data_IF_598004621415
#
_entry.id   IF_598004621415
#
_cell.length_a   1.000
_cell.length_b   1.000
_cell.length_c   1.000
_cell.angle_alpha   90.00
_cell.angle_beta   90.00
_cell.angle_gamma   90.00
#
_symmetry.space_group_name_H-M   'P 1'
#
loop_
_entity.id
_entity.type
_entity.pdbx_description
1 polymer ?
#
# COMPACT_ATOMS: atom_id res chain seq x y z
N UNK A 1 9.39 17.95 2.66
CA UNK A 1 10.30 17.05 3.31
C UNK A 1 11.48 18.21 3.77
N UNK A 2 12.32 18.97 2.83
CA UNK A 2 13.53 19.75 3.40
C UNK A 2 12.92 20.12 4.79
N UNK A 3 11.37 21.24 4.48
CA UNK A 3 11.05 21.96 5.66
C UNK A 3 10.53 21.53 6.92
N UNK A 4 10.12 20.01 7.15
CA UNK A 4 10.26 18.86 7.92
C UNK A 4 11.23 18.58 8.75
N UNK A 5 12.69 18.74 8.39
CA UNK A 5 13.80 18.55 8.70
C UNK A 5 14.41 19.74 9.44
N UNK A 6 13.66 20.96 8.59
CA UNK A 6 14.17 22.35 9.41
C UNK A 6 13.39 22.59 10.34
N UNK A 7 12.37 22.05 10.20
CA UNK A 7 11.49 22.24 11.58
C UNK A 7 11.76 21.50 12.72
N UNK A 8 12.50 20.30 12.62
CA UNK A 8 13.06 19.79 13.99
C UNK A 8 12.29 18.96 14.00
N UNK A 9 11.08 18.53 13.01
CA UNK A 9 9.57 17.01 13.96
C UNK A 9 10.50 15.77 14.20
N UNK A 10 11.93 15.85 13.19
CA UNK A 10 12.52 14.58 13.44
C UNK A 10 12.93 14.21 15.26
N UNK A 11 13.48 15.34 15.77
CA UNK A 11 13.75 15.72 17.22
C UNK A 11 13.10 15.20 18.42
N UNK A 12 13.22 13.92 19.08
CA UNK A 12 12.78 13.69 19.95
C UNK A 12 13.01 14.71 21.61
N UNK A 13 12.16 15.79 21.40
CA UNK A 13 12.02 17.04 23.00
C UNK A 13 11.90 16.43 23.93
N UNK A 14 12.02 17.02 25.56
CA UNK A 14 11.60 16.44 26.73
C UNK A 14 10.61 17.14 26.72
N UNK A 15 9.94 16.70 27.49
CA UNK A 15 8.19 17.49 27.48
C UNK A 15 8.23 18.58 28.56
N UNK A 16 7.77 19.62 28.37
CA UNK A 16 6.84 20.42 29.50
C UNK A 16 5.67 20.56 29.10
N UNK A 17 4.82 21.15 29.77
CA UNK A 17 2.88 20.78 29.58
C UNK A 17 2.59 21.36 28.21
N UNK A 18 3.04 22.12 27.91
CA UNK A 18 2.70 23.35 26.76
C UNK A 18 3.49 23.17 25.48
N UNK A 19 4.80 22.65 25.78
CA UNK A 19 5.63 21.96 24.63
C UNK A 19 5.37 20.50 24.33
N UNK A 20 4.33 20.05 25.41
CA UNK A 20 4.01 17.97 24.77
C UNK A 20 3.03 18.49 23.92
N UNK A 21 2.13 19.36 23.14
CA UNK A 21 1.00 19.27 22.44
C UNK A 21 1.75 19.48 21.18
N UNK A 22 2.61 20.77 21.04
CA UNK A 22 3.14 20.80 19.43
C UNK A 22 4.08 19.76 19.35
N UNK A 23 5.21 19.37 20.29
CA UNK A 23 5.57 17.93 20.11
C UNK A 23 5.90 16.62 19.62
N UNK A 24 4.00 16.27 20.26
CA UNK A 24 3.11 15.64 19.96
C UNK A 24 2.85 15.49 18.16
N UNK A 25 2.26 16.79 18.34
CA UNK A 25 1.72 16.88 16.67
C UNK A 25 2.97 16.76 15.95
N UNK A 26 3.74 17.27 16.56
CA UNK A 26 4.83 17.18 15.17
C UNK A 26 5.73 15.78 15.16
N UNK A 27 5.89 14.72 15.95
CA UNK A 27 6.15 13.46 16.15
C UNK A 27 4.68 12.91 15.05
N UNK A 28 3.66 12.81 15.02
CA UNK A 28 2.39 12.35 14.02
C UNK A 28 2.39 12.55 13.12
N UNK A 29 3.10 13.84 12.58
CA UNK A 29 3.13 14.66 11.42
C UNK A 29 4.26 13.95 10.59
N UNK A 30 5.74 13.93 11.38
CA UNK A 30 6.62 12.92 11.63
C UNK A 30 6.14 11.46 10.92
N UNK A 31 5.94 10.79 11.09
CA UNK A 31 5.41 9.35 10.86
C UNK A 31 4.39 9.54 10.17
N UNK A 32 3.36 10.57 9.71
CA UNK A 32 2.81 10.55 8.63
C UNK A 32 3.84 10.52 7.44
N UNK A 33 4.84 11.10 7.22
CA UNK A 33 5.62 11.49 6.39
C UNK A 33 6.43 10.92 5.84
N UNK A 34 7.32 9.78 7.09
CA UNK A 34 7.99 9.12 7.01
C UNK A 34 7.24 7.74 6.37
N UNK A 35 5.81 7.43 6.16
CA UNK A 35 5.15 6.32 6.08
C UNK A 35 4.65 6.96 4.76
N UNK A 36 4.48 7.63 4.19
CA UNK A 36 4.13 7.98 3.32
C UNK A 36 5.37 8.13 2.18
N UNK A 37 6.84 8.36 2.69
CA UNK A 37 7.51 8.53 1.83
C UNK A 37 8.09 6.92 1.63
N UNK A 38 7.96 6.36 2.28
CA UNK A 38 8.45 4.79 2.66
C UNK A 38 7.67 3.76 1.51
N UNK A 39 6.54 4.10 1.51
CA UNK A 39 4.87 3.68 0.86
C UNK A 39 5.07 3.95 -0.37
N UNK A 40 4.86 5.13 -1.02
CA UNK A 40 5.60 5.68 -2.06
C UNK A 40 6.84 5.82 -2.73
N UNK A 41 7.60 5.94 -2.38
CA UNK A 41 9.08 5.44 -2.92
C UNK A 41 9.34 3.73 -3.45
N UNK A 42 8.74 3.21 -2.63
CA UNK A 42 8.65 1.47 -2.63
C UNK A 42 8.01 1.32 -4.07
N UNK A 43 6.94 1.76 -4.38
CA UNK A 43 5.62 2.11 -5.36
C UNK A 43 6.18 2.19 -6.69
N UNK A 44 7.14 3.94 -6.62
CA UNK A 44 7.19 3.96 -7.54
C UNK A 44 9.20 3.50 -7.72
N UNK A 45 9.57 2.68 -7.23
CA UNK A 45 10.85 2.27 -7.65
C UNK A 45 11.69 3.16 -7.03
N UNK A 46 11.74 4.42 -6.16
CA UNK A 46 12.65 5.39 -6.14
C UNK A 46 13.47 5.34 -4.46
N UNK A 47 14.56 5.97 -4.13
CA UNK A 47 15.65 5.82 -2.95
C UNK A 47 14.94 6.21 -2.18
N UNK A 48 14.63 6.08 -0.65
CA UNK A 48 14.23 6.54 0.60
C UNK A 48 14.77 7.55 1.11
N UNK A 49 14.61 8.66 1.27
CA UNK A 49 15.17 10.27 1.64
C UNK A 49 14.86 10.34 2.46
N UNK A 50 13.98 9.69 3.39
CA UNK A 50 13.36 10.19 4.80
C UNK A 50 14.25 8.94 5.89
N UNK A 51 15.25 9.06 7.06
CA UNK A 51 15.38 8.57 7.76
C UNK A 51 14.44 8.11 8.76
N UNK A 52 14.29 7.39 9.79
CA UNK A 52 13.30 7.05 10.89
C UNK A 52 13.30 8.14 11.90
N UNK A 53 12.31 8.53 13.04
CA UNK A 53 12.83 9.27 14.00
C UNK A 53 13.89 8.45 14.91
N UNK A 54 14.90 9.29 15.42
CA UNK A 54 15.62 8.19 16.49
C UNK A 54 15.11 7.76 17.55
N UNK A 55 13.56 7.75 17.32
CA UNK A 55 12.88 7.59 19.24
C UNK A 55 11.90 6.62 18.67
N UNK A 56 11.93 5.28 19.25
CA UNK A 56 11.29 4.03 19.14
C UNK A 56 9.72 4.84 18.94
N UNK A 57 9.13 3.50 18.48
CA UNK A 57 7.74 3.81 18.14
C UNK A 57 7.17 3.69 19.23
N UNK A 58 6.27 4.73 19.92
CA UNK A 58 5.49 4.81 20.84
C UNK A 58 4.46 3.48 20.89
N UNK A 59 4.74 2.15 21.90
CA UNK A 59 3.71 1.20 21.68
C UNK A 59 2.62 2.01 21.82
N UNK A 60 1.51 2.01 20.93
CA UNK A 60 0.50 2.26 21.07
C UNK A 60 -0.33 0.86 21.74
N UNK A 61 -0.12 0.76 23.03
CA UNK A 61 -0.84 -0.45 23.82
C UNK A 61 -2.19 -1.08 23.13
N UNK A 62 -2.31 -1.50 21.87
CA UNK A 62 -3.40 -1.82 21.11
C UNK A 62 -4.34 -2.77 22.41
N UNK A 63 -4.00 -2.98 23.34
CA UNK A 63 -4.57 -3.87 24.11
C UNK A 63 -5.45 -3.20 25.04
N UNK A 64 -5.09 -1.98 25.03
CA UNK A 64 -5.65 -0.71 26.26
C UNK A 64 -6.16 0.22 25.61
N UNK A 65 -6.27 0.07 24.53
CA UNK A 65 -7.04 1.15 23.46
C UNK A 65 -8.33 0.77 23.66
N UNK A 66 -8.69 1.88 23.90
CA UNK A 66 -10.35 2.90 23.87
C UNK A 66 -11.02 1.94 23.26
N UNK A 67 -12.26 1.66 23.32
CA UNK A 67 -13.25 0.65 22.26
C UNK A 67 -13.72 2.05 20.82
N UNK A 68 -12.95 3.16 21.10
CA UNK A 68 -13.56 3.87 19.82
C UNK A 68 -11.73 4.14 19.46
N UNK A 69 -11.99 3.93 18.46
CA UNK A 69 -10.44 4.42 17.35
C UNK A 69 -10.26 5.74 17.56
N UNK A 70 -9.18 6.48 17.52
CA UNK A 70 -8.60 7.75 17.18
C UNK A 70 -8.42 8.32 15.77
N UNK A 71 -8.69 9.11 14.49
CA UNK A 71 -8.32 9.61 13.75
C UNK A 71 -7.00 9.43 13.12
N UNK A 72 -6.14 9.55 14.15
CA UNK A 72 -4.81 8.99 13.56
C UNK A 72 -4.14 7.77 13.98
N UNK A 73 -5.15 6.80 14.21
CA UNK A 73 -4.96 5.40 14.69
C UNK A 73 -4.05 4.36 12.95
N UNK A 74 -5.16 4.67 11.93
CA UNK A 74 -4.21 4.37 10.77
C UNK A 74 -3.01 4.73 10.79
N UNK A 75 -2.58 5.70 10.70
CA UNK A 75 -1.01 6.35 10.59
C UNK A 75 -0.55 5.67 11.32
N UNK A 76 -0.47 4.83 12.33
CA UNK A 76 0.28 4.61 13.98
C UNK A 76 0.71 3.18 13.50
N UNK A 77 -0.98 2.51 13.47
CA UNK A 77 -0.73 0.80 12.61
C UNK A 77 0.20 1.05 11.36
N UNK A 78 0.35 1.67 10.44
CA UNK A 78 1.38 1.66 9.32
C UNK A 78 2.37 2.27 9.77
N UNK A 79 3.11 3.08 10.49
CA UNK A 79 4.31 3.44 11.17
C UNK A 79 5.16 2.31 11.82
N UNK A 80 4.20 1.38 12.66
CA UNK A 80 4.61 0.42 13.01
C UNK A 80 5.50 -0.58 12.16
N UNK A 81 4.29 -1.38 11.11
CA UNK A 81 4.54 -2.25 10.16
C UNK A 81 5.86 -1.66 9.68
N UNK A 82 5.74 -0.62 8.64
CA UNK A 82 6.92 0.17 8.26
C UNK A 82 8.25 -0.18 8.81
N UNK A 83 8.53 0.75 10.00
CA UNK A 83 9.28 0.06 10.99
C UNK A 83 9.67 -1.21 11.38
N UNK A 84 9.08 -1.83 11.32
CA UNK A 84 9.26 -3.00 11.51
C UNK A 84 9.82 -3.98 10.17
N UNK A 85 9.64 -3.39 9.33
CA UNK A 85 10.28 -4.28 8.32
C UNK A 85 11.70 -3.42 7.51
N UNK A 86 11.70 -1.97 7.56
CA UNK A 86 12.60 -0.96 7.52
C UNK A 86 13.90 -1.96 8.72
N UNK A 87 13.68 -2.13 9.99
CA UNK A 87 14.14 -2.54 10.63
C UNK A 87 15.08 -3.93 10.19
N UNK A 88 14.31 -4.62 9.37
CA UNK A 88 15.22 -5.71 8.58
C UNK A 88 15.74 -5.49 7.18
N UNK A 89 14.75 -4.81 6.43
CA UNK A 89 15.23 -4.63 5.00
C UNK A 89 15.89 -3.22 4.29
N UNK A 90 15.37 -2.46 5.56
CA UNK A 90 15.54 -0.98 4.77
C UNK A 90 14.24 -0.99 3.82
N UNK A 91 14.71 -1.30 2.84
CA UNK A 91 13.72 -0.85 1.84
C UNK A 91 13.27 -2.65 1.19
N UNK A 92 11.94 -2.34 0.23
CA UNK A 92 11.51 -3.93 0.16
C UNK A 92 12.32 -3.82 -1.38
N UNK A 93 13.30 -3.43 -1.66
CA UNK A 93 13.79 -3.67 -3.46
C UNK A 93 15.14 -4.48 -2.17
N UNK A 94 15.19 -4.42 -1.22
CA UNK A 94 17.19 -5.27 -1.02
C UNK A 94 16.62 -6.61 -0.31
N UNK A 95 15.60 -7.00 -0.80
CA UNK A 95 14.87 -8.70 -0.26
C UNK A 95 15.30 -8.97 -2.17
N UNK A 96 15.92 -10.53 -2.03
CA UNK A 96 16.55 -10.74 -3.34
C UNK A 96 16.00 -12.39 -3.33
N UNK A 97 16.02 -12.79 -2.31
CA UNK A 97 16.02 -14.79 -2.08
C UNK A 97 14.28 -14.46 -1.76
N UNK A 98 13.60 -15.72 -2.24
CA UNK A 98 12.12 -16.51 -1.96
C UNK A 98 11.81 -16.20 -0.51
N UNK A 99 12.81 -17.03 -0.02
CA UNK A 99 12.29 -17.26 2.18
C UNK A 99 12.58 -15.82 2.22
N UNK A 100 13.03 -14.53 2.00
CA UNK A 100 12.98 -13.43 2.45
C UNK A 100 11.86 -12.96 2.29
N UNK A 101 11.34 -12.96 1.12
CA UNK A 101 9.45 -12.74 0.35
C UNK A 101 8.99 -12.91 1.58
N UNK A 102 9.37 -14.47 1.39
CA UNK A 102 7.63 -15.08 2.42
C UNK A 102 8.14 -14.31 3.97
N UNK A 103 9.38 -14.22 4.10
CA UNK A 103 9.49 -13.43 6.17
C UNK A 103 8.85 -12.47 6.16
N UNK A 104 9.04 -11.16 4.67
CA UNK A 104 8.38 -9.81 4.64
C UNK A 104 7.26 -9.81 5.07
N UNK A 105 6.44 -11.31 3.85
CA UNK A 105 4.91 -11.21 4.06
C UNK A 105 4.14 -11.82 4.95
N UNK A 106 5.00 -12.33 5.55
CA UNK A 106 4.41 -12.90 7.53
C UNK A 106 4.46 -11.73 7.90
N UNK A 107 5.42 -11.24 7.98
CA UNK A 107 5.32 -10.17 9.02
C UNK A 107 4.13 -9.00 8.88
N UNK A 108 3.78 -8.47 7.58
CA UNK A 108 2.83 -7.99 7.18
C UNK A 108 0.95 -8.88 7.39
N UNK A 109 1.61 -10.25 7.36
CA UNK A 109 0.19 -11.03 7.59
C UNK A 109 0.17 -10.99 9.12
N UNK A 110 1.01 -11.39 9.91
CA UNK A 110 0.81 -11.14 11.20
C UNK A 110 0.14 -9.80 11.94
N UNK A 111 0.86 -8.86 11.22
CA UNK A 111 0.09 -7.22 11.63
C UNK A 111 -1.13 -7.16 11.14
N UNK A 112 -1.74 -7.90 9.81
CA UNK A 112 -2.89 -7.65 9.12
C UNK A 112 -4.03 -8.41 10.42
N UNK A 113 -3.30 -9.48 10.98
CA UNK A 113 -3.91 -10.55 11.83
C UNK A 113 -4.19 -9.67 13.43
N UNK A 114 -3.43 -8.63 13.51
CA UNK A 114 -3.64 -8.48 14.83
C UNK A 114 -4.34 -6.67 14.73
N UNK A 115 -4.75 -6.40 13.50
CA UNK A 115 -5.81 -4.95 13.53
C UNK A 115 -6.87 -5.07 14.21
N UNK A 116 -7.20 -3.77 14.69
CA UNK A 116 -8.79 -3.88 15.61
C UNK A 116 -9.24 -3.67 14.51
N UNK A 117 -10.61 -4.56 15.45
CA UNK A 117 -12.03 -4.59 14.82
C UNK A 117 -12.51 -3.80 13.26
N UNK A 118 -12.49 -2.48 13.83
CA UNK A 118 -12.70 -1.53 13.20
C UNK A 118 -12.21 -1.67 11.30
N UNK A 119 -10.80 -2.19 11.54
CA UNK A 119 -9.72 -2.11 10.59
C UNK A 119 -9.83 -4.13 10.44
N UNK A 120 -10.28 -4.83 10.67
CA UNK A 120 -10.14 -5.75 10.34
C UNK A 120 -10.04 -6.60 8.81
N UNK A 121 -9.47 -7.04 8.52
CA UNK A 121 -10.02 -7.57 6.76
C UNK A 121 -10.80 -8.57 6.29
N UNK A 122 -11.36 -9.00 7.46
CA UNK A 122 -12.56 -9.90 7.18
C UNK A 122 -13.65 -9.40 8.05
N UNK A 123 -14.82 -9.27 7.56
CA UNK A 123 -16.14 -8.36 8.14
C UNK A 123 -15.60 -7.74 9.33
N UNK A 124 -15.38 -6.27 9.22
CA UNK A 124 -14.63 -5.11 9.96
C UNK A 124 -16.06 -4.41 10.52
N UNK A 125 -15.76 -4.28 11.97
CA UNK A 125 -16.68 -3.48 12.42
C UNK A 125 -17.56 -2.16 12.23
N UNK A 126 -18.49 -2.36 11.51
CA UNK A 126 -19.08 -1.39 10.46
C UNK A 126 -19.84 -0.64 11.79
N UNK A 127 -20.32 -1.01 12.87
CA UNK A 127 -21.81 -0.11 13.94
C UNK A 127 -21.53 0.79 13.90
N UNK A 128 -20.31 1.61 13.45
CA UNK A 128 -20.30 3.22 13.64
C UNK A 128 -19.78 4.03 12.37
N UNK A 129 -19.84 3.56 11.59
CA UNK A 129 -19.56 3.69 10.23
C UNK A 129 -19.97 5.67 10.11
N UNK A 130 -21.55 5.45 10.27
CA UNK A 130 -22.06 6.45 10.15
C UNK A 130 -21.89 7.97 11.79
N UNK A 131 -21.35 7.59 12.21
CA UNK A 131 -20.69 8.24 13.63
C UNK A 131 -19.48 8.97 12.99
N UNK A 132 -18.36 7.45 12.26
CA UNK A 132 -17.14 8.30 12.29
C UNK A 132 -16.99 8.39 10.76
N UNK A 133 -17.92 8.99 9.80
CA UNK A 133 -17.13 8.32 8.49
C UNK A 133 -15.56 8.42 7.48
N UNK A 134 -15.06 9.21 8.94
CA UNK A 134 -13.29 9.24 8.63
C UNK A 134 -13.08 7.64 8.92
N UNK A 135 -13.34 6.60 9.52
CA UNK A 135 -12.94 5.08 9.48
C UNK A 135 -13.08 4.48 8.26
N UNK A 136 -13.87 5.15 7.66
CA UNK A 136 -14.39 4.05 6.27
C UNK A 136 -13.39 4.34 5.47
N UNK A 137 -12.64 5.52 4.71
CA UNK A 137 -11.24 5.58 4.59
C UNK A 137 -10.27 4.90 4.92
N UNK A 138 -9.88 5.61 6.36
CA UNK A 138 -9.02 4.51 6.74
C UNK A 138 -8.73 3.17 6.97
N UNK A 139 -9.79 2.70 7.28
CA UNK A 139 -10.30 1.06 6.79
C UNK A 139 -9.35 0.72 5.30
N UNK A 140 -9.90 1.57 4.63
CA UNK A 140 -9.48 0.81 3.19
C UNK A 140 -8.04 1.44 3.19
N UNK A 141 -7.45 2.60 3.58
CA UNK A 141 -6.05 3.00 3.22
C UNK A 141 -5.11 1.64 4.43
N UNK A 142 -5.76 1.47 5.25
CA UNK A 142 -4.83 0.60 6.41
C UNK A 142 -4.75 -0.95 5.36
N UNK A 143 -6.00 -1.94 4.75
CA UNK A 143 -6.09 -2.84 4.34
C UNK A 143 -5.78 -2.74 2.95
N UNK A 144 -5.36 -1.73 2.27
CA UNK A 144 -5.04 -2.09 0.73
C UNK A 144 -3.13 -1.54 1.19
N UNK A 145 -3.04 -0.81 1.84
CA UNK A 145 -1.21 -0.48 2.09
C UNK A 145 -0.58 -1.72 2.44
N UNK A 146 -1.51 -2.99 3.26
CA UNK A 146 -1.03 -4.10 4.02
C UNK A 146 -0.57 -4.64 2.39
N UNK A 147 -1.83 -4.94 1.53
CA UNK A 147 -1.27 -5.39 -0.02
C UNK A 147 -0.49 -4.95 -0.35
N UNK A 148 -0.60 -3.86 -0.63
CA UNK A 148 0.42 -3.16 -1.57
C UNK A 148 1.97 -3.17 -0.79
N UNK A 149 1.97 -3.28 0.52
CA UNK A 149 3.10 -3.56 0.83
C UNK A 149 3.82 -4.82 0.49
N UNK A 150 2.85 -6.06 0.44
CA UNK A 150 3.10 -7.52 0.61
C UNK A 150 3.63 -7.55 -1.14
N UNK A 151 3.07 -6.87 -1.83
CA UNK A 151 3.60 -7.08 -3.36
C UNK A 151 4.65 -6.34 -3.67
N UNK A 152 5.58 -5.66 -2.54
CA UNK A 152 6.46 -4.74 -3.26
C UNK A 152 7.52 -5.44 -3.56
N UNK A 153 7.81 -6.87 -2.67
CA UNK A 153 9.70 -7.65 -3.01
C UNK A 153 9.12 -8.58 -4.09
N UNK A 154 7.70 -9.16 -4.73
CA UNK A 154 7.10 -9.91 -5.31
C UNK A 154 7.59 -9.25 -6.96
N UNK A 155 7.11 -8.02 -6.60
CA UNK A 155 7.26 -7.23 -7.93
C UNK A 155 8.26 -6.90 -8.58
N UNK A 156 9.71 -6.85 -7.62
CA UNK A 156 11.15 -6.69 -7.75
C UNK A 156 11.56 -8.06 -8.48
N UNK A 157 11.14 -9.03 -7.59
CA UNK A 157 11.89 -10.33 -8.12
C UNK A 157 10.95 -11.08 -9.10
N UNK A 158 9.57 -11.10 -9.16
CA UNK A 158 9.33 -11.80 -9.91
C UNK A 158 9.56 -10.86 -11.45
N UNK A 159 9.52 -9.50 -11.65
CA UNK A 159 10.15 -9.05 -12.82
C UNK A 159 11.32 -8.74 -13.51
N UNK A 160 12.48 -9.35 -12.36
CA UNK A 160 13.40 -9.23 -12.61
C UNK A 160 14.07 -10.22 -13.83
N UNK A 161 15.00 -9.60 -14.95
CA UNK A 161 15.17 -10.14 -15.83
C UNK A 161 15.82 -11.97 -16.16
N UNK A 162 16.77 -12.11 -15.04
CA UNK A 162 17.00 -12.99 -14.84
C UNK A 162 16.22 -13.98 -13.95
N UNK A 163 14.68 -13.95 -13.70
CA UNK A 163 13.77 -15.12 -12.99
C UNK A 163 13.06 -15.68 -13.68
N UNK A 164 13.14 -16.82 -13.69
CA UNK A 164 12.83 -17.78 -14.45
C UNK A 164 11.19 -18.46 -13.61
N UNK A 165 10.00 -17.63 -14.00
CA UNK A 165 8.91 -17.85 -14.07
C UNK A 165 7.96 -19.49 -13.94
N UNK A 166 8.86 -20.38 -14.82
CA UNK A 166 8.50 -21.79 -14.85
C UNK A 166 8.97 -22.40 -13.70
N UNK A 167 10.46 -21.77 -12.97
CA UNK A 167 10.60 -22.78 -11.54
C UNK A 167 9.65 -23.48 -10.98
N UNK A 168 9.69 -24.50 -10.64
CA UNK A 168 8.14 -24.53 -9.40
C UNK A 168 8.16 -23.87 -8.28
N UNK A 169 9.29 -23.60 -7.66
CA UNK A 169 9.37 -22.61 -6.00
C UNK A 169 8.62 -21.52 -6.55
N UNK A 170 9.19 -20.77 -7.89
CA UNK A 170 8.66 -19.31 -8.57
C UNK A 170 7.45 -19.20 -8.68
N UNK A 171 6.67 -20.76 -9.34
CA UNK A 171 5.08 -20.57 -9.17
C UNK A 171 4.41 -20.48 -8.06
N UNK A 172 5.36 -20.90 -7.17
CA UNK A 172 4.01 -20.70 -5.83
C UNK A 172 3.91 -19.22 -5.51
N UNK A 173 5.24 -18.26 -5.56
CA UNK A 173 4.91 -17.05 -5.22
C UNK A 173 4.75 -16.43 -6.25
N UNK A 174 4.38 -16.87 -7.67
CA UNK A 174 3.14 -15.94 -8.56
C UNK A 174 2.10 -15.87 -8.19
N UNK A 175 1.47 -17.29 -7.82
CA UNK A 175 0.29 -17.55 -7.62
C UNK A 175 0.16 -16.27 -6.10
N UNK A 176 0.77 -16.63 -5.21
CA UNK A 176 0.55 -15.67 -3.72
C UNK A 176 0.18 -14.40 -4.68
N UNK A 177 1.22 -13.62 -5.63
CA UNK A 177 1.59 -12.27 -6.05
C UNK A 177 0.10 -12.29 -6.97
N UNK A 178 -0.22 -12.91 -7.22
CA UNK A 178 -1.51 -12.96 -8.25
C UNK A 178 -3.11 -12.84 -6.99
N UNK A 179 -3.03 -13.68 -6.30
CA UNK A 179 -4.08 -13.26 -5.44
C UNK A 179 -4.05 -11.66 -5.19
N UNK A 180 -2.74 -11.65 -4.48
CA UNK A 180 -2.92 -10.50 -3.56
C UNK A 180 -2.96 -9.14 -4.47
N UNK A 181 -2.60 -9.26 -5.75
CA UNK A 181 -2.80 -8.65 -7.05
C UNK A 181 -4.49 -8.32 -7.59
N UNK A 182 -4.93 -9.50 -7.14
CA UNK A 182 -7.18 -9.51 -7.52
C UNK A 182 -7.34 -8.81 -6.33
N UNK A 183 -6.76 -9.10 -4.76
CA UNK A 183 -7.62 -8.36 -3.68
C UNK A 183 -7.24 -6.95 -3.59
N UNK A 184 -5.89 -6.87 -4.16
CA UNK A 184 -6.02 -4.67 -4.35
C UNK A 184 -6.17 -4.53 -5.22
N UNK A 185 -6.90 -4.59 -6.14
CA UNK A 185 -7.62 -4.18 -7.20
C UNK A 185 -8.75 -3.82 -6.85
N UNK A 186 -9.39 -5.40 -6.39
CA UNK A 186 -11.09 -5.33 -5.63
C UNK A 186 -10.95 -4.07 -4.56
N UNK A 187 -9.92 -4.18 -3.72
CA UNK A 187 -10.27 -3.46 -2.68
C UNK A 187 -9.78 -1.99 -3.23
N UNK A 188 -9.20 -1.39 -3.89
CA UNK A 188 -9.23 -0.25 -4.32
C UNK A 188 -10.10 0.34 -5.33
N UNK A 189 -10.68 -0.90 -6.29
CA UNK A 189 -12.01 -0.52 -6.74
C UNK A 189 -13.26 -0.39 -5.53
N UNK A 190 -13.33 -0.63 -4.37
CA UNK A 190 -14.53 -0.45 -3.27
C UNK A 190 -13.90 1.11 -2.89
N UNK A 191 -12.77 1.14 -2.59
CA UNK A 191 -12.44 2.28 -1.96
C UNK A 191 -13.05 3.56 -3.51
N UNK A 192 -12.32 3.39 -4.66
CA UNK A 192 -13.03 4.16 -5.31
C UNK A 192 -14.34 4.64 -5.44
N UNK A 193 -15.15 3.53 -4.94
CA UNK A 193 -16.60 4.05 -5.23
C UNK A 193 -16.89 4.97 -3.94
N UNK A 194 -16.31 5.00 -2.88
CA UNK A 194 -16.37 5.82 -1.79
C UNK A 194 -15.61 7.23 -2.04
N UNK A 195 -15.09 7.68 -3.15
CA UNK A 195 -14.28 8.39 -2.94
C UNK A 195 -15.29 9.54 -3.45
N UNK A 196 -15.36 10.94 -3.25
CA UNK A 196 -15.74 11.74 -3.14
C UNK A 196 -14.79 12.91 -3.82
N UNK A 197 -15.38 13.93 -4.68
CA UNK A 197 -14.36 15.07 -4.80
C UNK A 197 -13.81 16.12 -3.56
N UNK A 198 -12.51 16.65 -3.75
CA UNK A 198 -11.78 17.11 -2.07
C UNK A 198 -10.90 15.28 -1.35
N UNK A 199 -11.48 14.53 -1.46
CA UNK A 199 -10.43 13.45 -0.79
C UNK A 199 -8.84 13.65 -0.92
N UNK A 200 -8.47 13.95 0.08
CA UNK A 200 -7.35 14.19 0.37
C UNK A 200 -6.58 12.67 0.09
N UNK A 201 -6.79 11.78 -0.01
CA UNK A 201 -6.19 10.47 -0.54
C UNK A 201 -6.73 9.39 -1.41
N UNK A 202 -7.64 10.40 -2.41
CA UNK A 202 -8.15 10.18 -3.81
C UNK A 202 -6.49 9.56 -4.61
N UNK A 203 -5.48 10.61 -4.65
CA UNK A 203 -4.25 9.65 -5.22
C UNK A 203 -3.46 8.54 -4.98
N UNK A 204 -3.78 7.71 -3.29
CA UNK A 204 -3.19 6.53 -3.59
C UNK A 204 -4.26 5.32 -4.15
N UNK A 205 -5.49 5.69 -3.95
CA UNK A 205 -6.46 5.25 -5.33
C UNK A 205 -5.82 4.95 -6.85
N UNK A 206 -5.70 5.89 -6.90
CA UNK A 206 -5.46 6.05 -8.37
C UNK A 206 -4.12 5.17 -8.53
N UNK A 207 -3.19 5.36 -7.72
CA UNK A 207 -2.01 4.86 -7.65
C UNK A 207 -1.75 3.20 -7.54
N UNK A 208 -2.85 2.65 -6.55
CA UNK A 208 -2.75 1.49 -6.27
C UNK A 208 -3.10 0.60 -7.84
N UNK A 209 -4.77 1.30 -7.95
CA UNK A 209 -5.25 0.80 -9.68
C UNK A 209 -4.29 0.82 -10.24
N UNK A 210 -3.86 1.93 -10.65
CA UNK A 210 -2.38 1.92 -12.20
C UNK A 210 -1.24 1.22 -12.13
N UNK A 211 -1.03 0.60 -10.41
CA UNK A 211 0.69 0.25 -10.26
C UNK A 211 0.48 -1.54 -10.16
N UNK A 212 -0.74 -1.63 -9.50
CA UNK A 212 -1.30 -3.30 -9.44
C UNK A 212 -1.28 -3.55 -11.07
N UNK A 213 -2.23 -2.98 -11.94
CA UNK A 213 -2.58 -3.27 -12.95
C UNK A 213 -1.75 -3.53 -13.70
N UNK A 214 -0.31 -2.42 -13.87
CA UNK A 214 0.88 -2.40 -14.59
C UNK A 214 1.38 -3.59 -14.25
N UNK A 215 1.93 -4.17 -12.74
CA UNK A 215 2.10 -5.32 -12.47
C UNK A 215 1.63 -6.65 -13.02
N UNK A 216 0.45 -6.52 -12.84
CA UNK A 216 -0.31 -7.57 -13.76
C UNK A 216 0.02 -7.99 -15.26
N UNK A 217 0.11 -7.05 -16.15
CA UNK A 217 0.41 -7.04 -17.79
C UNK A 217 1.86 -7.24 -16.83
N UNK A 218 2.46 -6.66 -16.49
CA UNK A 218 4.19 -7.02 -17.09
C UNK A 218 4.35 -8.71 -16.23
N UNK A 219 3.24 -9.07 -15.73
CA UNK A 219 3.98 -10.52 -14.83
C UNK A 219 3.07 -11.21 -16.43
N UNK A 220 2.01 -10.99 -16.80
CA UNK A 220 1.19 -11.93 -17.58
C UNK A 220 2.62 -11.51 -19.32
N UNK A 221 3.03 -10.38 -19.43
CA UNK A 221 4.30 -10.39 -20.33
C UNK A 221 5.49 -11.19 -20.45
N UNK A 222 5.76 -11.35 -19.55
CA UNK A 222 6.94 -12.69 -19.07
C UNK A 222 6.26 -13.81 -19.21
N UNK A 223 4.83 -14.24 -19.67
CA UNK A 223 5.04 -15.65 -18.87
C UNK A 223 4.50 -16.35 -20.70
N UNK A 224 5.31 -16.56 -21.43
CA UNK A 224 5.12 -17.12 -22.75
C UNK A 224 4.59 -17.73 -23.11
N UNK A 225 4.54 -18.74 -22.28
CA UNK A 225 3.61 -20.16 -22.78
C UNK A 225 2.08 -20.47 -22.58
N UNK A 226 1.06 -19.79 -21.99
CA UNK A 226 -0.03 -19.79 -21.76
C UNK A 226 -0.60 -20.19 -20.58
N UNK A 227 0.66 -20.66 -19.43
CA UNK A 227 0.50 -21.84 -18.62
C UNK A 227 0.06 -20.65 -17.39
N UNK A 228 -0.98 -19.43 -17.29
CA UNK A 228 -1.50 -18.89 -16.41
C UNK A 228 -3.04 -19.09 -16.36
N UNK A 229 -3.50 -20.07 -15.49
CA UNK A 229 -4.83 -20.31 -15.48
C UNK A 229 -6.07 -19.51 -14.60
N UNK A 230 -5.52 -18.26 -14.63
CA UNK A 230 -5.75 -17.18 -13.96
C UNK A 230 -6.08 -15.63 -14.74
N UNK A 231 -5.29 -16.16 -16.36
CA UNK A 231 -5.74 -14.56 -17.07
C UNK A 231 -6.80 -14.66 -17.25
N UNK A 232 -7.74 -14.93 -17.39
CA UNK A 232 -8.80 -14.61 -17.84
C UNK A 232 -9.01 -13.74 -16.23
N UNK A 233 -9.29 -13.68 -15.35
CA UNK A 233 -9.74 -13.12 -14.31
C UNK A 233 -8.78 -11.61 -14.12
N UNK A 234 -7.36 -11.85 -14.32
CA UNK A 234 -6.39 -10.77 -14.46
C UNK A 234 -6.62 -9.93 -15.57
N UNK A 235 -6.92 -10.21 -16.67
CA UNK A 235 -7.15 -9.25 -17.61
C UNK A 235 -8.48 -8.54 -17.21
N UNK A 236 -9.55 -9.06 -16.92
CA UNK A 236 -10.80 -8.38 -16.47
C UNK A 236 -10.39 -7.73 -14.86
N UNK A 237 -9.60 -7.95 -14.28
CA UNK A 237 -9.47 -7.14 -13.01
C UNK A 237 -8.65 -5.95 -13.68
N UNK A 238 -7.98 -6.19 -14.68
CA UNK A 238 -7.14 -4.65 -15.64
C UNK A 238 -7.76 -4.04 -16.11
N UNK A 239 -8.73 -4.65 -16.77
CA UNK A 239 -10.13 -3.52 -17.38
C UNK A 239 -10.75 -2.58 -16.69
N UNK A 240 -11.14 -3.76 -15.18
CA UNK A 240 -11.79 -3.35 -14.86
C UNK A 240 -11.18 -1.99 -14.13
N UNK A 241 -9.73 -1.86 -13.85
CA UNK A 241 -8.55 -0.84 -12.98
C UNK A 241 -9.18 0.53 -13.88
N UNK A 242 -8.86 -0.04 -15.49
CA UNK A 242 -9.10 1.47 -16.49
C UNK A 242 -9.69 1.72 -16.76
N UNK A 243 -11.14 1.45 -16.33
CA UNK A 243 -12.26 1.31 -16.56
C UNK A 243 -12.70 2.50 -15.30
N UNK A 244 -11.90 2.37 -13.92
CA UNK A 244 -12.53 3.17 -12.49
C UNK A 244 -11.32 4.28 -13.06
N UNK A 245 -10.03 4.23 -13.42
CA UNK A 245 -9.09 5.37 -13.81
C UNK A 245 -10.34 6.57 -14.94
N UNK A 246 -10.71 6.07 -15.83
CA UNK A 246 -11.45 6.65 -16.70
C UNK A 246 -12.24 7.48 -16.05
N UNK A 247 -13.41 6.77 -15.16
CA UNK A 247 -14.70 7.35 -14.79
C UNK A 247 -13.54 8.90 -13.80
N UNK A 248 -12.53 8.17 -13.11
CA UNK A 248 -12.13 9.16 -11.78
C UNK A 248 -10.96 10.41 -12.49
N UNK A 249 -11.35 10.60 -14.15
CA UNK A 249 -10.55 11.26 -14.84
C UNK A 249 -10.94 12.30 -14.83
N UNK A 250 -12.27 12.67 -14.83
CA UNK A 250 -12.75 14.50 -14.65
C UNK A 250 -12.26 14.96 -13.36
N UNK A 251 -12.07 14.43 -12.25
CA UNK A 251 -12.23 15.13 -11.01
C UNK A 251 -10.21 14.49 -10.40
N UNK A 252 -9.65 14.25 -11.20
CA UNK A 252 -8.62 13.82 -11.02
C UNK A 252 -7.41 13.82 -12.17
N UNK A 253 -6.20 14.35 -12.43
CA UNK A 253 -5.28 14.60 -13.28
C UNK A 253 -4.31 13.48 -13.38
N UNK A 254 -4.25 12.73 -12.11
CA UNK A 254 -3.39 11.60 -11.66
C UNK A 254 -4.01 10.48 -12.47
N UNK A 255 -5.39 10.57 -12.40
CA UNK A 255 -6.09 9.27 -12.92
C UNK A 255 -5.96 9.16 -14.39
N UNK A 256 -6.60 10.48 -14.87
CA UNK A 256 -6.23 10.85 -16.42
C UNK A 256 -4.84 10.65 -17.51
N UNK A 257 -4.01 10.97 -16.23
CA UNK A 257 -2.79 10.26 -16.53
C UNK A 257 -2.86 8.81 -17.04
N UNK A 258 -3.13 8.07 -15.59
CA UNK A 258 -2.69 6.44 -15.33
C UNK A 258 -3.61 5.54 -16.47
N UNK A 259 -4.89 6.56 -16.79
CA UNK A 259 -5.59 5.53 -17.47
C UNK A 259 -5.41 5.52 -18.95
N UNK A 260 -4.51 6.72 -19.25
CA UNK A 260 -4.02 7.05 -20.75
C UNK A 260 -2.88 5.98 -20.82
N UNK A 261 -1.67 6.28 -20.14
CA UNK A 261 -0.73 5.18 -19.70
C UNK A 261 -1.57 3.19 -20.20
N UNK A 262 -2.21 3.03 -19.27
CA UNK A 262 -2.63 1.63 -18.79
C UNK A 262 -3.75 1.27 -20.73
N UNK A 263 -4.06 1.93 -20.60
CA UNK A 263 -4.96 2.26 -22.26
C UNK A 263 -4.00 1.84 -23.44
N UNK A 264 -3.02 2.67 -23.11
CA UNK A 264 -1.60 2.40 -24.22
C UNK A 264 -1.05 1.03 -24.60
N UNK A 265 -0.95 0.61 -23.31
CA UNK A 265 -0.29 -0.51 -22.55
C UNK A 265 -1.35 -1.76 -22.84
N UNK A 266 -2.23 -1.68 -22.68
CA UNK A 266 -3.16 -2.70 -23.16
C UNK A 266 -3.87 -3.08 -24.74
N UNK A 267 -3.69 -2.06 -25.79
CA UNK A 267 -3.31 -1.83 -27.21
C UNK A 267 -2.55 -2.45 -27.26
N UNK A 268 -1.19 -2.09 -26.75
CA UNK A 268 0.01 -2.80 -27.67
C UNK A 268 0.07 -4.76 -27.13
N UNK A 269 -0.48 -5.20 -26.00
CA UNK A 269 -0.80 -6.35 -26.01
C UNK A 269 -1.82 -7.09 -26.93
N UNK A 270 -2.63 -6.48 -27.90
CA UNK A 270 -3.66 -7.10 -28.03
C UNK A 270 -5.03 -7.23 -27.78
N UNK A 271 -4.75 -6.51 -26.70
CA UNK A 271 -5.87 -7.09 -25.37
C UNK A 271 -7.13 -5.23 -25.76
N UNK A 272 -7.65 -5.86 -27.10
CA UNK A 272 -8.42 -4.57 -27.61
C UNK A 272 -9.79 -4.83 -26.75
N UNK A 273 -10.31 -3.57 -26.06
CA UNK A 273 -11.32 -3.19 -25.86
C UNK A 273 -12.22 -2.52 -27.05
#
# INVERSE_FOLDING_TARGET
MLEAYELGLHKSRPSNATQDIEAQTGRRAWRALYCWNWQLFSILGRPINIKDIDSEPDNPDIKSASPTPTPTLHTELQYQLISSLAKRWQTPKDIDLPSEIQAYKKIVEDHISSLPAVFAMHDPDTSKDDKWPWVVTHRYYVQIMAHVMILQPYKDYLLHPSTDLSLPEIQELRAEAVECSLKTLQLATQWASRVSEGDGQFHLVVLCLFDTAVFIIMLLKKSPDNTFPEKPELVVAVERAATILERLSPISRGAQSSNKVLRNVLRNMGWNT
#
